data_IF_152901089944
#
_entry.id   IF_152901089944
#
_cell.length_a   1.000
_cell.length_b   1.000
_cell.length_c   1.000
_cell.angle_alpha   90.00
_cell.angle_beta   90.00
_cell.angle_gamma   90.00
#
_symmetry.space_group_name_H-M   'P 1'
#
loop_
_entity.id
_entity.type
_entity.pdbx_description
1 polymer ?
#
# COMPACT_ATOMS: atom_id res chain seq x y z
N UNK A 1 3.52 12.03 -8.51
CA UNK A 1 3.67 11.28 -7.20
C UNK A 1 2.81 11.53 -6.36
N UNK A 2 1.89 10.83 -5.48
CA UNK A 2 0.85 10.78 -4.34
C UNK A 2 2.12 10.71 -3.29
N UNK A 3 2.86 11.06 -2.77
CA UNK A 3 3.11 10.92 -1.72
C UNK A 3 3.65 12.24 -0.71
N UNK A 4 2.04 12.55 -0.80
CA UNK A 4 2.40 14.29 -0.22
C UNK A 4 2.04 14.22 1.58
N UNK A 5 1.30 12.69 1.75
CA UNK A 5 0.49 13.27 2.88
C UNK A 5 1.51 12.37 3.84
N UNK A 6 2.06 12.96 4.53
CA UNK A 6 2.96 12.59 6.03
C UNK A 6 2.99 11.17 6.28
N UNK A 7 1.36 10.74 6.55
CA UNK A 7 1.03 9.22 6.63
C UNK A 7 1.67 8.07 4.95
N UNK A 8 1.84 8.40 4.06
CA UNK A 8 1.95 8.05 2.74
C UNK A 8 3.45 8.59 2.13
N UNK A 9 4.44 8.60 2.33
CA UNK A 9 5.67 9.13 1.90
C UNK A 9 6.75 7.72 1.26
N UNK A 10 7.37 8.46 0.43
CA UNK A 10 8.18 7.28 -0.26
C UNK A 10 9.16 6.37 1.05
N UNK A 11 9.79 7.40 1.60
CA UNK A 11 10.13 6.62 3.11
C UNK A 11 9.21 5.61 4.35
N UNK A 12 8.21 5.94 4.07
CA UNK A 12 7.05 5.44 4.94
C UNK A 12 6.96 3.94 4.30
N UNK A 13 6.89 4.05 3.05
CA UNK A 13 6.32 3.02 2.27
C UNK A 13 8.18 1.83 2.26
N UNK A 14 8.80 2.33 1.99
CA UNK A 14 10.03 1.32 2.21
C UNK A 14 10.44 1.00 3.27
N UNK A 15 9.92 1.78 4.62
CA UNK A 15 10.34 1.31 5.87
C UNK A 15 8.91 0.12 6.19
N UNK A 16 7.62 0.49 5.63
CA UNK A 16 6.82 -0.45 5.81
C UNK A 16 7.71 -2.22 5.30
N UNK A 17 7.64 -2.04 3.98
CA UNK A 17 8.08 -3.17 3.15
C UNK A 17 9.46 -3.41 3.73
N UNK A 18 10.78 -2.94 4.44
CA UNK A 18 11.72 -3.58 4.42
C UNK A 18 11.33 -4.16 6.11
N UNK A 19 10.94 -3.67 6.73
CA UNK A 19 10.52 -4.34 8.17
C UNK A 19 9.26 -5.54 8.10
N UNK A 20 8.36 -5.39 6.96
CA UNK A 20 7.87 -6.59 6.53
C UNK A 20 8.18 -7.90 6.21
N UNK A 21 9.81 -8.05 5.87
CA UNK A 21 10.33 -8.95 5.74
C UNK A 21 10.79 -9.35 6.70
N UNK A 22 10.80 -8.86 7.79
CA UNK A 22 11.50 -9.40 9.07
C UNK A 22 10.12 -10.66 9.47
N UNK A 23 11.08 -11.74 9.62
CA UNK A 23 9.70 -12.76 10.40
C UNK A 23 9.85 -12.77 11.72
N UNK A 24 8.75 -12.59 12.14
CA UNK A 24 8.83 -12.61 13.64
C UNK A 24 8.04 -14.20 14.45
N UNK A 25 8.66 -14.13 15.56
CA UNK A 25 8.22 -15.21 16.31
C UNK A 25 7.78 -14.91 17.98
N UNK A 26 6.47 -15.47 18.27
CA UNK A 26 6.24 -15.19 19.96
C UNK A 26 7.05 -16.07 20.78
N UNK A 27 6.66 -15.43 22.00
CA UNK A 27 7.89 -16.17 23.06
C UNK A 27 7.43 -17.88 23.49
N UNK A 28 7.01 -18.27 22.93
CA UNK A 28 6.74 -19.87 22.35
C UNK A 28 7.58 -19.68 21.41
N UNK A 29 7.98 -19.19 20.82
CA UNK A 29 8.68 -20.24 19.02
C UNK A 29 7.84 -19.93 18.33
N UNK A 30 6.41 -19.97 18.35
CA UNK A 30 5.05 -19.42 17.05
C UNK A 30 5.44 -18.64 16.56
N UNK A 31 5.52 -18.92 14.97
CA UNK A 31 5.60 -17.80 14.12
C UNK A 31 4.42 -16.84 13.58
N UNK A 32 4.48 -15.66 13.95
CA UNK A 32 3.52 -14.55 13.56
C UNK A 32 3.24 -14.08 12.30
N UNK A 33 2.04 -15.13 11.88
CA UNK A 33 1.17 -14.35 10.87
C UNK A 33 0.42 -13.96 10.57
N UNK A 34 -0.35 -13.62 11.89
CA UNK A 34 -1.68 -12.64 11.88
C UNK A 34 -1.39 -11.02 11.69
N UNK A 35 -2.21 -10.49 10.91
CA UNK A 35 -1.69 -8.97 10.44
C UNK A 35 -1.55 -8.06 10.97
N UNK A 36 -2.28 -7.90 12.24
CA UNK A 36 -2.16 -6.90 13.09
C UNK A 36 -1.47 -7.44 14.54
N UNK A 37 -1.06 -8.61 14.76
CA UNK A 37 0.17 -9.16 15.38
C UNK A 37 0.96 -8.78 15.10
N UNK A 38 1.89 -8.96 13.74
CA UNK A 38 2.64 -9.13 13.08
C UNK A 38 3.33 -7.25 12.77
N UNK A 39 1.98 -6.83 12.27
CA UNK A 39 2.10 -5.21 12.66
C UNK A 39 2.66 -4.40 13.62
N UNK A 40 2.08 -4.46 15.05
CA UNK A 40 2.37 -4.54 16.58
C UNK A 40 3.94 -4.95 16.64
N UNK A 41 4.26 -6.41 16.38
CA UNK A 41 5.65 -6.73 16.52
C UNK A 41 6.38 -6.38 16.14
N UNK A 42 6.36 -6.08 14.59
CA UNK A 42 7.53 -5.28 14.26
C UNK A 42 7.70 -3.79 13.77
N UNK A 43 6.68 -3.54 14.19
CA UNK A 43 6.40 -1.94 14.21
C UNK A 43 6.65 -1.08 12.89
N UNK A 44 5.85 -1.79 11.85
CA UNK A 44 5.39 -1.30 10.96
C UNK A 44 4.21 -0.62 10.38
N UNK A 45 4.47 0.58 9.70
CA UNK A 45 3.33 1.32 9.52
C UNK A 45 2.59 1.71 10.82
N UNK A 46 0.77 1.69 10.61
CA UNK A 46 0.22 1.62 11.77
C UNK A 46 -0.66 1.14 11.70
N UNK A 47 -1.23 0.04 12.76
CA UNK A 47 -1.85 -1.17 13.17
C UNK A 47 -3.30 -0.77 13.18
N UNK A 48 -4.02 0.76 13.17
CA UNK A 48 -5.22 1.37 12.86
C UNK A 48 -5.69 1.63 11.61
N UNK A 49 -4.68 1.26 10.64
CA UNK A 49 -4.56 2.29 9.58
C UNK A 49 -4.80 0.37 8.31
N UNK A 50 -5.74 -0.07 8.90
CA UNK A 50 -5.94 -1.34 7.88
C UNK A 50 -5.04 -1.79 6.77
N UNK A 51 -4.96 -0.63 5.99
CA UNK A 51 -3.99 -1.06 4.51
C UNK A 51 -2.67 -1.26 5.21
N UNK A 52 -1.91 -0.98 6.33
CA UNK A 52 -0.40 -1.10 6.37
C UNK A 52 -0.33 -2.77 7.33
N UNK A 53 -1.53 -3.10 7.88
CA UNK A 53 -1.32 -4.74 8.34
C UNK A 53 -1.11 -5.35 7.28
N UNK A 54 -2.33 -5.23 6.32
CA UNK A 54 -2.22 -5.83 5.02
C UNK A 54 -1.53 -5.95 4.13
N UNK A 55 -0.83 -4.67 3.72
CA UNK A 55 0.25 -4.73 2.65
C UNK A 55 1.21 -5.12 3.53
N UNK A 56 1.68 -5.07 4.75
CA UNK A 56 2.85 -5.99 5.27
C UNK A 56 2.66 -7.19 5.22
N UNK A 57 1.45 -8.09 5.99
CA UNK A 57 1.29 -9.13 6.28
C UNK A 57 1.73 -10.23 4.43
N UNK A 58 0.96 -9.01 3.80
CA UNK A 58 1.13 -9.85 1.88
C UNK A 58 2.89 -10.16 1.94
N UNK A 59 4.00 -8.82 1.94
CA UNK A 59 5.08 -8.83 1.97
C UNK A 59 5.80 -9.88 2.65
N UNK A 60 5.29 -10.18 3.98
CA UNK A 60 6.13 -10.83 4.82
C UNK A 60 5.89 -12.81 4.44
N UNK A 61 4.63 -12.98 3.55
CA UNK A 61 4.37 -13.94 3.52
C UNK A 61 5.08 -14.86 2.39
N UNK A 62 5.62 -13.88 1.27
CA UNK A 62 6.82 -13.41 0.50
C UNK A 62 8.30 -13.66 0.80
N UNK A 63 8.31 -12.87 2.04
CA UNK A 63 9.55 -13.11 2.48
C UNK A 63 9.66 -14.61 3.14
N UNK A 64 8.95 -14.90 3.84
CA UNK A 64 8.76 -16.38 4.54
C UNK A 64 9.46 -17.40 3.43
N UNK A 65 8.31 -17.22 2.48
CA UNK A 65 8.86 -18.03 1.06
C UNK A 65 10.02 -18.28 0.04
N UNK A 66 11.07 -16.74 0.85
CA UNK A 66 12.41 -16.86 0.16
C UNK A 66 12.50 -16.12 -1.21
N UNK A 67 11.36 -15.40 -1.51
CA UNK A 67 11.38 -14.38 -2.70
C UNK A 67 12.15 -12.97 -2.53
N UNK A 68 12.54 -12.52 -3.34
CA UNK A 68 13.49 -11.15 -3.76
C UNK A 68 11.99 -10.44 -3.93
N UNK A 69 11.29 -9.59 -2.86
CA UNK A 69 10.63 -8.48 -3.84
C UNK A 69 11.13 -6.68 -4.43
N UNK A 70 10.91 -6.31 -5.16
CA UNK A 70 11.08 -5.13 -5.56
C UNK A 70 10.06 -4.28 -5.68
N UNK A 71 9.67 -2.95 -5.97
CA UNK A 71 8.56 -1.68 -5.64
C UNK A 71 8.19 -1.49 -7.27
N UNK A 72 6.97 -1.68 -7.65
CA UNK A 72 7.04 -0.86 -9.17
C UNK A 72 7.33 -0.06 -9.74
N UNK A 73 7.71 0.75 -10.54
CA UNK A 73 7.97 1.82 -10.86
C UNK A 73 6.54 2.46 -12.03
N UNK A 74 5.99 3.72 -11.46
CA UNK A 74 5.85 4.88 -10.16
C UNK A 74 5.80 3.89 -8.57
N UNK A 75 6.19 4.35 -7.66
CA UNK A 75 6.25 3.67 -5.84
C UNK A 75 5.20 4.27 -5.71
N UNK A 76 3.96 4.16 -5.19
CA UNK A 76 3.12 4.67 -4.46
C UNK A 76 1.88 4.06 -3.85
N UNK A 77 1.19 3.96 -3.16
CA UNK A 77 -0.09 3.60 -2.55
C UNK A 77 -1.26 3.68 -3.57
N UNK A 78 -1.91 2.63 -4.12
CA UNK A 78 -2.82 3.03 -5.11
C UNK A 78 -4.01 2.10 -4.81
N UNK A 79 -5.53 2.83 -5.13
CA UNK A 79 -7.01 2.16 -4.31
C UNK A 79 -6.79 1.38 -6.04
N UNK A 80 -6.82 -0.22 -4.94
CA UNK A 80 -6.45 -1.73 -6.10
C UNK A 80 -8.27 -1.58 -6.51
N UNK A 81 -9.04 -1.95 -5.75
CA UNK A 81 -10.50 -1.85 -5.59
C UNK A 81 -11.40 -1.27 -4.91
N UNK A 82 -12.53 -1.54 -5.50
CA UNK A 82 -13.52 -0.92 -4.13
C UNK A 82 -14.74 -1.84 -4.07
N UNK A 83 -15.21 -2.44 -2.86
CA UNK A 83 -16.26 -3.33 -3.05
C UNK A 83 -17.87 -2.55 -2.54
N UNK A 84 -18.62 -2.24 -3.64
CA UNK A 84 -19.73 -2.06 -3.61
C UNK A 84 -20.63 -2.62 -2.66
N UNK A 85 -20.75 -3.61 -2.40
CA UNK A 85 -21.80 -4.95 -2.25
C UNK A 85 -22.77 -4.36 -0.46
N UNK A 86 -21.68 -4.09 0.23
CA UNK A 86 -22.30 -3.32 1.12
C UNK A 86 -22.80 -1.84 1.37
N UNK A 87 -22.93 -1.72 0.43
CA UNK A 87 -23.51 -0.04 -0.06
C UNK A 87 -24.57 -0.44 -0.43
N UNK A 88 -25.57 0.20 -0.29
CA UNK A 88 -27.00 0.16 -0.40
C UNK A 88 -27.55 1.74 -0.35
N UNK A 89 -28.82 1.84 -1.47
CA UNK A 89 -29.44 2.81 -2.27
C UNK A 89 -30.50 3.21 -0.93
N UNK A 90 -31.04 4.61 -0.60
CA UNK A 90 -31.98 4.65 -0.07
C UNK A 90 -33.69 3.55 -0.23
N UNK A 91 -34.62 2.95 0.75
CA UNK A 91 -35.66 2.48 0.59
C UNK A 91 -36.55 3.09 -0.57
N UNK A 92 -36.88 2.42 -1.70
CA UNK A 92 -37.50 2.81 -3.13
C UNK A 92 -36.68 2.91 -4.45
N UNK A 93 -34.97 2.83 -4.17
CA UNK A 93 -34.27 3.03 -4.88
C UNK A 93 -33.71 1.37 -5.18
N UNK A 94 -33.85 0.39 -4.27
CA UNK A 94 -32.94 -0.97 -4.52
C UNK A 94 -32.67 -1.47 -5.97
N UNK A 95 -33.13 -0.73 -7.51
CA UNK A 95 -32.79 -1.17 -8.96
C UNK A 95 -31.06 -0.45 -8.34
N UNK A 96 -31.24 0.56 -7.55
CA UNK A 96 -30.12 1.58 -7.84
C UNK A 96 -28.85 0.78 -7.92
N UNK A 97 -27.74 0.78 -8.59
CA UNK A 97 -26.46 0.32 -8.53
C UNK A 97 -25.48 1.04 -7.78
N UNK A 98 -24.47 1.38 -6.53
CA UNK A 98 -23.76 2.15 -6.25
C UNK A 98 -22.66 2.46 -6.81
N UNK A 99 -21.95 1.00 -7.31
CA UNK A 99 -20.52 1.32 -8.44
C UNK A 99 -21.20 2.28 -9.30
N UNK A 100 -22.37 2.35 -10.17
CA UNK A 100 -22.48 3.13 -11.12
C UNK A 100 -22.18 4.86 -10.66
N UNK A 101 -22.15 5.22 -9.16
CA UNK A 101 -21.74 6.38 -8.40
C UNK A 101 -20.76 6.78 -8.21
N UNK A 102 -19.63 5.77 -8.36
CA UNK A 102 -17.83 5.83 -8.89
C UNK A 102 -17.46 6.43 -10.07
N UNK A 103 -16.31 7.28 -9.51
CA UNK A 103 -16.17 7.77 -11.22
C UNK A 103 -14.50 8.00 -10.20
N UNK A 104 -13.56 6.87 -11.20
CA UNK A 104 -11.80 7.40 -11.14
C UNK A 104 -11.68 9.04 -11.76
N UNK A 105 -11.48 9.49 -10.75
CA UNK A 105 -10.66 10.74 -11.07
C UNK A 105 -9.19 11.08 -11.41
N UNK A 106 -8.35 10.38 -10.74
CA UNK A 106 -7.19 10.59 -11.10
C UNK A 106 -6.07 9.23 -11.10
N UNK A 107 -5.24 8.86 -11.88
CA UNK A 107 -4.55 7.79 -11.95
C UNK A 107 -4.86 6.97 -13.62
N UNK A 108 -4.26 5.60 -13.57
CA UNK A 108 -5.23 4.69 -14.85
C UNK A 108 -5.50 3.54 -14.45
N UNK A 109 -6.01 2.71 -14.83
CA UNK A 109 -5.92 1.30 -14.74
C UNK A 109 -5.17 0.69 -13.45
N UNK A 110 -4.73 0.19 -12.41
CA UNK A 110 -4.07 -0.50 -11.85
C UNK A 110 -3.49 0.32 -11.13
N UNK A 111 -3.18 2.17 -11.03
CA UNK A 111 -2.74 2.89 -10.54
C UNK A 111 -3.04 3.99 -10.27
N UNK A 112 -4.33 3.77 -9.82
CA UNK A 112 -5.75 4.72 -9.45
C UNK A 112 -5.51 5.32 -8.13
N UNK A 113 -5.53 6.56 -7.58
CA UNK A 113 -5.09 7.23 -6.82
C UNK A 113 -6.11 8.59 -5.85
N UNK A 114 -7.07 8.49 -7.13
CA UNK A 114 -8.73 9.10 -6.55
C UNK A 114 -9.45 8.93 -7.53
N UNK A 115 -10.77 8.70 -6.69
CA UNK A 115 -12.10 8.51 -6.80
C UNK A 115 -12.73 9.78 -6.47
N UNK A 116 -14.01 9.98 -6.99
CA UNK A 116 -15.09 10.21 -6.27
C UNK A 116 -16.57 9.64 -6.36
N UNK A 117 -17.45 9.63 -5.21
CA UNK A 117 -18.68 9.06 -5.43
C UNK A 117 -19.75 9.97 -4.66
N UNK A 118 -20.17 10.16 -6.03
CA UNK A 118 -21.89 10.93 -5.91
C UNK A 118 -23.06 10.38 -7.02
N UNK A 119 -24.03 10.51 -5.75
CA UNK A 119 -25.32 10.21 -6.24
C UNK A 119 -25.64 11.01 -7.51
N UNK A 120 -25.93 10.54 -9.00
CA UNK A 120 -26.64 11.57 -10.17
C UNK A 120 -27.98 12.67 -9.62
N UNK A 121 -28.12 13.73 -10.05
CA UNK A 121 -29.05 14.33 -9.50
C UNK A 121 -30.27 13.70 -9.98
N UNK A 122 -30.78 13.52 -10.97
CA UNK A 122 -31.68 12.35 -11.23
C UNK A 122 -32.00 11.52 -10.70
N UNK A 123 -31.25 10.59 -9.62
CA UNK A 123 -32.06 9.91 -8.79
C UNK A 123 -32.92 10.40 -7.68
N UNK A 124 -33.04 11.56 -7.22
CA UNK A 124 -34.10 12.70 -6.78
C UNK A 124 -33.41 12.26 -4.99
N UNK A 125 -32.21 11.62 -4.09
CA UNK A 125 -31.75 11.58 -3.48
C UNK A 125 -29.78 11.90 -3.17
N UNK A 126 -29.30 11.95 -2.08
CA UNK A 126 -27.99 12.27 -1.88
C UNK A 126 -27.22 10.87 -1.25
N UNK A 127 -25.82 11.12 -1.64
CA UNK A 127 -25.20 10.01 -0.58
C UNK A 127 -25.51 9.82 1.06
N UNK A 128 -25.82 10.68 1.44
CA UNK A 128 -26.25 10.74 3.03
C UNK A 128 -27.39 10.23 3.39
N UNK A 129 -28.49 9.74 2.31
CA UNK A 129 -29.90 8.84 2.30
C UNK A 129 -29.27 7.54 2.29
N UNK A 130 -28.14 7.01 1.96
CA UNK A 130 -28.03 5.86 1.66
C UNK A 130 -27.14 5.00 2.73
N UNK A 131 -27.35 3.51 2.50
CA UNK A 131 -26.67 2.54 3.86
C UNK A 131 -25.64 2.20 3.63
N UNK A 132 -24.73 1.87 4.40
CA UNK A 132 -23.49 0.77 4.57
C UNK A 132 -24.12 -0.12 5.28
N UNK A 133 -23.81 -1.47 5.45
CA UNK A 133 -23.71 -2.48 5.95
C UNK A 133 -25.54 -2.09 6.94
N UNK A 134 -26.36 -1.66 6.45
CA UNK A 134 -28.07 -1.15 7.62
C UNK A 134 -27.58 -0.22 8.31
N UNK A 135 -26.49 0.40 8.15
CA UNK A 135 -26.02 1.86 9.05
C UNK A 135 -26.02 3.49 8.15
N UNK A 136 -27.08 3.82 8.36
CA UNK A 136 -26.81 5.68 7.62
C UNK A 136 -25.94 5.84 7.32
N UNK A 137 -25.34 6.41 6.35
CA UNK A 137 -24.50 7.76 6.05
C UNK A 137 -24.71 9.18 6.35
N UNK A 138 -23.71 9.43 7.38
CA UNK A 138 -23.85 10.40 7.76
C UNK A 138 -22.77 11.38 7.87
N UNK A 139 -21.57 10.51 7.30
CA UNK A 139 -20.49 11.44 6.70
C UNK A 139 -19.70 10.56 5.56
N UNK A 140 -18.82 11.55 4.08
CA UNK A 140 -18.18 10.60 3.89
C UNK A 140 -17.43 9.65 3.98
N UNK A 141 -16.85 9.81 4.93
CA UNK A 141 -15.54 9.46 5.93
C UNK A 141 -15.47 7.97 6.51
N UNK A 142 -17.11 7.76 6.42
CA UNK A 142 -17.87 6.43 6.67
C UNK A 142 -16.97 5.47 5.50
N UNK A 143 -17.22 5.69 4.19
CA UNK A 143 -16.88 4.75 3.28
C UNK A 143 -15.33 4.28 3.04
N UNK A 144 -14.76 5.32 3.81
CA UNK A 144 -13.13 4.98 4.36
C UNK A 144 -12.65 4.65 5.90
N UNK A 145 -14.00 4.43 6.73
CA UNK A 145 -13.50 3.71 7.98
C UNK A 145 -13.77 2.39 8.05
N UNK A 146 -13.30 1.97 9.38
CA UNK A 146 -13.83 0.92 9.65
C UNK A 146 -14.95 0.18 10.05
N UNK A 147 -16.06 0.68 9.85
CA UNK A 147 -17.41 0.41 9.59
C UNK A 147 -17.53 -0.73 8.02
N UNK A 148 -16.57 -0.26 7.27
CA UNK A 148 -16.27 -0.89 6.18
C UNK A 148 -15.24 -1.91 5.90
N UNK A 149 -14.34 -2.47 6.62
CA UNK A 149 -13.25 -3.32 6.37
C UNK A 149 -13.39 -3.49 4.80
N UNK A 150 -12.25 -3.22 4.49
CA UNK A 150 -12.47 -3.55 2.86
C UNK A 150 -13.23 -2.80 1.89
N UNK A 151 -13.92 -1.99 2.11
CA UNK A 151 -14.61 -1.23 0.90
C UNK A 151 -13.82 -0.88 -0.54
N UNK A 152 -12.71 0.27 0.25
CA UNK A 152 -11.32 0.49 -0.53
C UNK A 152 -10.31 -0.45 -0.03
N UNK A 153 -9.43 -0.79 -0.97
CA UNK A 153 -8.77 -1.48 -1.15
C UNK A 153 -7.62 -0.80 -1.52
N UNK A 154 -6.17 -0.57 -0.94
CA UNK A 154 -5.47 -0.13 -1.51
C UNK A 154 -3.98 -1.31 -0.91
N UNK A 155 -3.38 -0.63 -2.21
CA UNK A 155 -2.26 -1.68 -2.73
C UNK A 155 -0.50 -0.92 -2.91
N UNK A 156 0.34 -1.28 -2.68
CA UNK A 156 1.44 -1.12 -3.20
C UNK A 156 1.61 -2.32 -4.55
N UNK A 157 2.33 -1.80 -5.08
CA UNK A 157 2.50 -2.66 -6.49
C UNK A 157 4.21 -3.69 -6.32
N UNK A 158 4.26 -4.39 -6.36
CA UNK A 158 5.58 -5.22 -6.33
C UNK A 158 5.61 -6.55 -7.41
N UNK A 159 7.21 -6.76 -7.61
CA UNK A 159 7.49 -7.65 -8.60
C UNK A 159 7.90 -8.76 -7.45
N UNK A 160 7.80 -10.18 -7.52
CA UNK A 160 8.96 -10.97 -7.53
C UNK A 160 9.79 -11.15 -8.58
N UNK A 161 11.45 -11.18 -7.85
CA UNK A 161 12.46 -11.19 -8.67
C UNK A 161 12.83 -12.28 -8.68
N UNK A 162 12.72 -13.31 -9.21
CA UNK A 162 13.05 -14.49 -10.03
C UNK A 162 12.20 -15.79 -9.15
N UNK A 163 12.37 -17.33 -9.03
CA UNK A 163 12.32 -18.22 -8.25
C UNK A 163 12.17 -18.06 -6.18
N UNK A 164 12.00 -18.39 -5.60
CA UNK A 164 12.42 -18.30 -4.04
C UNK A 164 13.65 -19.18 -4.17
N UNK A 165 15.03 -17.72 -4.00
CA UNK A 165 16.39 -18.73 -3.92
C UNK A 165 17.25 -17.91 -2.56
N UNK A 166 16.39 -17.22 -1.76
CA UNK A 166 16.82 -16.81 -0.61
C UNK A 166 16.30 -17.75 0.59
N UNK A 167 17.20 -18.32 1.58
CA UNK A 167 17.12 -18.81 3.08
C UNK A 167 16.20 -18.03 3.93
N UNK A 168 15.13 -18.06 4.44
CA UNK A 168 14.57 -16.59 5.28
C UNK A 168 15.42 -16.85 6.24
N UNK A 169 15.78 -15.52 6.47
CA UNK A 169 16.40 -15.29 7.94
C UNK A 169 15.54 -15.49 9.31
N UNK A 170 16.48 -16.29 10.01
CA UNK A 170 15.92 -16.99 11.21
C UNK A 170 15.13 -15.73 12.23
N UNK A 171 13.84 -15.95 12.40
CA UNK A 171 12.73 -15.00 12.84
C UNK A 171 12.96 -14.68 13.93
N UNK A 172 12.70 -13.39 14.34
CA UNK A 172 13.25 -12.86 15.80
C UNK A 172 11.67 -12.66 16.95
N UNK A 173 12.07 -12.04 17.86
CA UNK A 173 11.25 -11.50 18.51
C UNK A 173 10.88 -10.44 18.38
N UNK A 174 9.74 -10.22 19.19
CA UNK A 174 8.58 -8.86 19.29
C UNK A 174 10.10 -7.89 19.90
N UNK A 175 10.85 -6.69 19.47
CA UNK A 175 10.99 -6.02 20.38
C UNK A 175 12.92 -5.85 19.95
N UNK A 176 12.60 -7.61 19.16
CA UNK A 176 14.62 -7.54 18.77
C UNK A 176 14.25 -6.80 17.52
N UNK A 177 14.55 -5.59 17.62
CA UNK A 177 14.83 -4.72 16.24
C UNK A 177 16.15 -5.20 16.21
N UNK A 178 16.56 -5.22 14.30
CA UNK A 178 17.81 -4.89 14.40
C UNK A 178 18.32 -3.76 14.76
N UNK A 179 19.93 -3.87 15.24
CA UNK A 179 19.97 -2.11 15.32
C UNK A 179 19.83 -1.73 14.00
N UNK A 180 19.40 -0.18 14.03
CA UNK A 180 18.91 0.76 12.50
C UNK A 180 20.59 0.29 12.34
N UNK A 181 20.66 0.00 10.90
CA UNK A 181 21.65 0.59 10.42
C UNK A 181 21.50 2.34 10.56
N UNK A 182 22.67 2.62 11.20
CA UNK A 182 22.30 3.72 11.47
C UNK A 182 22.27 4.77 10.40
N UNK A 183 21.35 6.12 10.46
CA UNK A 183 20.90 6.46 9.02
C UNK A 183 21.74 6.64 8.09
N UNK A 184 21.69 5.69 6.88
CA UNK A 184 22.55 6.28 5.98
C UNK A 184 23.01 7.84 5.79
N UNK A 185 24.16 8.02 6.62
CA UNK A 185 24.26 9.38 6.57
C UNK A 185 24.51 9.78 5.11
N UNK A 186 23.47 10.73 4.51
CA UNK A 186 23.50 10.89 2.96
C UNK A 186 24.73 11.55 2.69
N UNK A 187 25.32 12.18 3.34
CA UNK A 187 26.86 12.50 2.97
C UNK A 187 27.89 11.67 2.88
N UNK A 188 27.77 10.10 3.00
CA UNK A 188 28.39 8.99 1.87
C UNK A 188 28.29 9.48 1.00
N UNK A 189 26.96 9.12 0.19
CA UNK A 189 26.78 9.55 -1.42
C UNK A 189 27.27 10.40 -2.10
N UNK A 190 27.85 11.53 -1.29
CA UNK A 190 28.30 12.77 -2.25
C UNK A 190 29.77 12.87 -2.11
N UNK A 191 31.04 11.80 -1.35
CA UNK A 191 32.00 11.54 -1.08
C UNK A 191 32.53 10.51 -1.75
N UNK A 192 31.70 9.93 -2.66
CA UNK A 192 32.31 8.72 -3.34
C UNK A 192 33.09 10.17 -5.27
N UNK A 193 34.07 9.77 -4.80
CA UNK A 193 34.77 10.55 -6.17
C UNK A 193 34.19 10.54 -7.25
N UNK A 194 33.94 11.10 -8.36
CA UNK A 194 33.94 11.17 -9.80
C UNK A 194 34.27 10.12 -10.69
N UNK A 195 32.85 9.54 -11.46
CA UNK A 195 32.98 8.99 -12.58
C UNK A 195 33.99 8.58 -13.19
N UNK A 196 34.68 7.33 -12.30
CA UNK A 196 35.72 5.77 -13.71
C UNK A 196 34.61 5.21 -13.93
N UNK A 197 34.41 5.83 -15.11
CA UNK A 197 33.97 4.65 -16.21
C UNK A 197 33.06 5.31 -17.14
N UNK A 198 33.04 6.35 -17.48
CA UNK A 198 33.14 7.28 -19.08
C UNK A 198 34.26 7.94 -20.05
N UNK A 199 34.30 6.69 -20.45
CA UNK A 199 35.45 6.91 -21.77
C UNK A 199 34.38 6.57 -23.03
N UNK A 200 33.24 6.41 -22.59
CA UNK A 200 32.36 5.86 -23.82
C UNK A 200 30.76 6.62 -23.83
N UNK A 201 30.86 7.72 -23.35
CA UNK A 201 29.54 8.89 -23.09
C UNK A 201 29.58 10.01 -24.06
N UNK A 202 30.68 10.02 -25.32
CA UNK A 202 30.63 11.03 -26.12
C UNK A 202 31.32 10.60 -27.71
N UNK A 203 30.04 10.09 -28.52
CA UNK A 203 29.91 10.44 -29.88
C UNK A 203 28.63 9.90 -30.03
N UNK A 204 27.78 10.31 -30.19
CA UNK A 204 26.76 10.50 -31.70
C UNK A 204 25.88 11.40 -30.83
N UNK A 205 25.78 12.67 -31.39
CA UNK A 205 25.32 13.30 -31.30
C UNK A 205 25.87 14.70 -32.92
N UNK A 206 25.63 14.22 -34.04
CA UNK A 206 25.44 15.58 -35.58
C UNK A 206 26.03 14.27 -36.63
N UNK A 207 24.64 14.49 -37.58
CA UNK A 207 24.52 14.04 -38.97
C UNK A 207 23.43 13.26 -39.40
N UNK A 208 22.43 13.79 -39.61
CA UNK A 208 21.31 13.38 -40.65
C UNK A 208 21.07 14.30 -41.81
N UNK A 209 21.55 14.35 -43.03
CA UNK A 209 21.13 15.08 -44.26
C UNK A 209 19.65 14.79 -44.46
#
# INVERSE_FOLDING_TARGET
MHLIQRNNTLSAQVDLGGRATILRVRDDGQLIIDRDELSRCSDFGNDRRNSDPTIGAAINAFAREGHKLTIENPVGLYIDSVDWAPVHPPPGHDDDDPQEFWKWTRGRTGTFVRGEFEVPPEKGYVVGDMFVRNVPLEFGGQLAAALVEDLIKISIRARVAGPPDIVPAEPRRCGDHPISPQPFELEELEKTPECKFLSECDHERDNHD
#
